data_IF_277443198671
#
_entry.id   IF_277443198671
#
_cell.length_a   1.000
_cell.length_b   1.000
_cell.length_c   1.000
_cell.angle_alpha   90.00
_cell.angle_beta   90.00
_cell.angle_gamma   90.00
#
_symmetry.space_group_name_H-M   'P 1'
#
loop_
_entity.id
_entity.type
_entity.pdbx_description
1 polymer ?
#
# COMPACT_ATOMS: atom_id res chain seq x y z
N UNK A 1 10.03 10.57 34.62
CA UNK A 1 9.79 9.11 34.38
C UNK A 1 9.11 9.42 32.90
N UNK A 2 9.76 9.53 31.68
CA UNK A 2 9.44 9.97 30.31
C UNK A 2 8.34 8.84 29.83
N UNK A 3 7.17 9.32 29.79
CA UNK A 3 6.24 8.18 28.81
C UNK A 3 6.48 8.18 27.26
N UNK A 4 7.21 6.78 27.16
CA UNK A 4 7.03 7.00 25.02
C UNK A 4 5.62 7.32 25.21
N UNK A 5 5.84 8.52 24.40
CA UNK A 5 4.49 8.48 23.56
C UNK A 5 4.42 7.92 22.52
N UNK A 6 4.36 6.42 22.57
CA UNK A 6 3.74 5.90 21.08
C UNK A 6 2.57 6.18 20.36
N UNK A 7 2.54 5.98 19.00
CA UNK A 7 2.19 6.59 17.54
C UNK A 7 0.44 5.81 17.88
N UNK A 8 -1.02 6.13 17.81
CA UNK A 8 -1.61 5.87 17.81
C UNK A 8 -2.34 5.68 16.31
N UNK A 9 -2.14 4.74 15.83
CA UNK A 9 -2.87 4.17 14.70
C UNK A 9 -4.32 4.40 14.72
N UNK A 10 -5.17 4.71 14.21
CA UNK A 10 -6.87 4.43 14.26
C UNK A 10 -7.32 3.62 13.36
N UNK A 11 -7.17 2.25 13.69
CA UNK A 11 -8.10 1.57 12.99
C UNK A 11 -9.36 1.16 13.24
N UNK A 12 -9.99 1.77 12.17
CA UNK A 12 -11.59 1.52 11.98
C UNK A 12 -11.80 0.37 11.16
N UNK A 13 -12.26 -0.74 11.47
CA UNK A 13 -12.73 -2.04 10.83
C UNK A 13 -14.27 -1.25 10.83
N UNK A 14 -14.66 -1.62 9.33
CA UNK A 14 -16.07 -1.24 8.96
C UNK A 14 -16.49 -2.54 7.95
N UNK A 15 -17.18 -3.49 9.06
CA UNK A 15 -17.95 -4.20 8.34
C UNK A 15 -18.91 -4.10 7.94
N UNK A 16 -19.57 -3.73 6.79
CA UNK A 16 -20.15 -4.00 5.82
C UNK A 16 -20.81 -4.43 4.98
N UNK A 17 -21.73 -5.30 4.56
CA UNK A 17 -22.36 -6.39 3.97
C UNK A 17 -21.28 -6.60 3.01
N UNK A 18 -20.41 -7.85 2.76
CA UNK A 18 -19.65 -8.00 2.13
C UNK A 18 -19.46 -7.09 0.29
N UNK A 19 -18.59 -6.91 0.12
CA UNK A 19 -16.88 -7.40 1.36
C UNK A 19 -16.82 -6.16 2.51
N UNK A 20 -16.35 -6.73 3.39
CA UNK A 20 -15.75 -5.91 4.99
C UNK A 20 -14.58 -4.85 4.17
N UNK A 21 -14.51 -3.74 5.07
CA UNK A 21 -13.33 -2.74 4.71
C UNK A 21 -12.77 -2.99 5.99
N UNK A 22 -11.29 -2.63 6.17
CA UNK A 22 -11.58 -2.12 7.04
C UNK A 22 -10.58 -0.54 6.71
N UNK A 23 -10.47 0.98 7.65
CA UNK A 23 -9.80 2.32 7.26
C UNK A 23 -9.13 2.06 8.48
N UNK A 24 -8.00 2.76 8.06
CA UNK A 24 -6.62 2.76 8.90
C UNK A 24 -6.31 4.09 8.70
N UNK A 25 -6.27 4.81 10.06
CA UNK A 25 -5.91 6.28 9.25
C UNK A 25 -4.67 6.30 10.13
N UNK A 26 -4.04 7.25 9.55
CA UNK A 26 -2.35 7.44 9.61
C UNK A 26 -1.90 9.16 10.46
N UNK A 27 -0.90 9.03 11.04
CA UNK A 27 -1.00 10.27 11.70
C UNK A 27 -0.57 11.42 10.48
N UNK A 28 -0.06 11.00 9.39
CA UNK A 28 0.33 12.21 8.10
C UNK A 28 -0.22 11.46 7.10
N UNK A 29 -0.42 12.16 6.14
CA UNK A 29 -0.89 12.20 4.55
C UNK A 29 0.08 11.59 3.94
N UNK A 30 1.64 11.86 4.13
CA UNK A 30 2.75 11.31 3.21
C UNK A 30 2.92 9.71 3.74
N UNK A 31 2.59 9.50 5.47
CA UNK A 31 2.51 7.97 5.65
C UNK A 31 1.97 7.39 5.10
N UNK A 32 0.27 8.08 4.84
CA UNK A 32 -0.75 7.26 4.20
C UNK A 32 -0.59 6.72 2.95
N UNK A 33 -0.15 7.64 2.01
CA UNK A 33 -0.02 7.71 0.71
C UNK A 33 1.11 6.27 0.52
N UNK A 34 2.06 6.60 0.95
CA UNK A 34 3.60 5.49 1.38
C UNK A 34 3.23 4.20 1.47
N UNK A 35 2.10 4.04 2.10
CA UNK A 35 1.13 2.93 3.02
C UNK A 35 0.51 2.35 1.78
N UNK A 36 -0.07 3.44 1.08
CA UNK A 36 -1.14 3.34 0.03
C UNK A 36 -0.18 2.43 -1.10
N UNK A 37 0.76 2.97 -1.49
CA UNK A 37 1.55 2.69 -3.13
C UNK A 37 2.14 1.38 -2.26
N UNK A 38 2.81 1.04 -1.44
CA UNK A 38 3.19 -0.21 -0.78
C UNK A 38 1.98 -1.68 -0.68
N UNK A 39 0.53 -1.29 -1.05
CA UNK A 39 -0.25 -2.52 -0.71
C UNK A 39 -0.79 -2.24 -1.78
N UNK A 40 -0.90 -1.40 -2.57
CA UNK A 40 -1.59 -1.80 -4.03
C UNK A 40 -0.77 -2.53 -4.92
N UNK A 41 0.55 -2.89 -4.68
CA UNK A 41 1.43 -3.94 -5.08
C UNK A 41 0.93 -5.10 -4.64
N UNK A 42 0.72 -5.10 -3.46
CA UNK A 42 0.24 -6.13 -2.68
C UNK A 42 -0.99 -7.18 -2.88
N UNK A 43 -1.95 -6.99 -4.52
CA UNK A 43 -3.06 -8.06 -4.59
C UNK A 43 -4.29 -7.37 -3.66
N UNK A 44 -4.23 -6.51 -2.72
CA UNK A 44 -4.96 -6.17 -2.14
C UNK A 44 -5.87 -5.19 -2.82
N UNK A 45 -7.27 -5.33 -2.78
CA UNK A 45 -8.08 -4.40 -2.97
C UNK A 45 -8.16 -2.92 -2.33
N UNK A 46 -6.87 -1.75 -2.33
CA UNK A 46 -7.33 -0.59 -1.81
C UNK A 46 -8.86 0.01 -2.52
N UNK A 47 -9.01 0.64 -1.17
CA UNK A 47 -10.70 1.53 -2.20
C UNK A 47 -9.80 3.16 -2.32
N UNK A 48 -10.91 4.00 -3.44
CA UNK A 48 -10.01 5.09 -3.65
C UNK A 48 -10.02 5.87 -2.58
N UNK A 49 -8.91 6.95 -2.71
CA UNK A 49 -8.79 7.82 -1.44
C UNK A 49 -10.02 8.64 -1.54
N UNK A 50 -10.80 8.93 -0.36
CA UNK A 50 -11.73 10.32 -0.55
C UNK A 50 -11.02 11.81 -0.06
N UNK A 51 -11.23 12.47 -1.07
CA UNK A 51 -10.88 13.83 -0.67
C UNK A 51 -10.90 14.82 0.80
N UNK A 52 -11.73 14.13 1.40
CA UNK A 52 -12.46 14.12 3.10
C UNK A 52 -11.61 13.50 4.01
N UNK A 53 -11.03 12.41 3.59
CA UNK A 53 -10.06 11.87 4.87
C UNK A 53 -8.78 11.50 3.79
N UNK A 54 -8.04 12.27 3.75
CA UNK A 54 -6.39 11.89 3.12
C UNK A 54 -5.30 11.67 3.90
N UNK A 55 -5.93 11.25 4.86
CA UNK A 55 -4.78 10.61 5.60
C UNK A 55 -5.50 8.85 6.10
N UNK A 56 -6.16 8.53 5.92
CA UNK A 56 -7.35 7.49 6.01
C UNK A 56 -6.77 6.60 4.38
N UNK A 57 -6.71 5.32 4.66
CA UNK A 57 -6.35 4.17 3.69
C UNK A 57 -7.34 3.05 3.97
N UNK A 58 -8.13 2.91 3.12
CA UNK A 58 -9.19 1.82 3.02
C UNK A 58 -8.83 0.97 1.63
N UNK A 59 -9.19 -0.18 2.52
CA UNK A 59 -9.06 -1.59 1.94
C UNK A 59 -10.22 -2.55 2.23
N UNK A 60 -10.45 -3.30 1.09
CA UNK A 60 -11.20 -4.19 1.38
C UNK A 60 -10.64 -5.71 1.88
N UNK A 61 -11.30 -6.31 2.90
CA UNK A 61 -10.80 -7.47 3.19
C UNK A 61 -10.89 -8.87 2.19
N UNK A 62 -10.09 -9.71 2.57
CA UNK A 62 -10.45 -10.82 1.41
C UNK A 62 -11.41 -11.64 1.96
N UNK A 63 -12.03 -12.48 1.35
CA UNK A 63 -13.52 -12.68 1.74
C UNK A 63 -13.08 -14.17 2.17
N UNK A 64 -11.27 -14.80 2.11
CA UNK A 64 -11.16 -15.56 2.96
C UNK A 64 -11.31 -15.06 4.82
N UNK A 65 -11.23 -13.67 4.96
CA UNK A 65 -11.66 -13.32 6.52
C UNK A 65 -12.85 -14.12 6.71
N UNK A 66 -12.49 -15.26 8.14
CA UNK A 66 -13.74 -15.40 8.74
C UNK A 66 -14.27 -14.80 9.87
N UNK A 67 -13.74 -13.92 10.25
CA UNK A 67 -13.89 -13.58 11.79
C UNK A 67 -12.86 -13.15 12.16
N UNK A 68 -13.19 -11.59 13.35
CA UNK A 68 -12.19 -10.54 13.75
C UNK A 68 -12.92 -10.39 15.51
N UNK A 69 -11.66 -10.60 15.86
CA UNK A 69 -11.76 -9.94 16.81
C UNK A 69 -10.58 -8.64 17.58
N UNK A 70 -11.39 -8.30 18.63
CA UNK A 70 -10.52 -7.76 19.75
C UNK A 70 -9.72 -7.84 20.68
N UNK A 71 -8.43 -7.83 20.68
CA UNK A 71 -7.88 -8.04 21.92
C UNK A 71 -7.16 -7.44 22.23
N UNK A 72 -7.57 -6.77 23.54
CA UNK A 72 -6.79 -5.99 24.61
C UNK A 72 -5.67 -6.13 25.33
N UNK A 73 -5.11 -7.05 25.07
CA UNK A 73 -3.54 -7.48 25.81
C UNK A 73 -2.88 -7.23 24.53
N UNK A 74 -2.99 -7.00 23.42
CA UNK A 74 -2.37 -7.11 22.14
C UNK A 74 -2.25 -5.23 21.70
N UNK A 75 -3.41 -5.07 22.27
CA UNK A 75 -3.93 -3.34 21.67
C UNK A 75 -4.34 -3.39 20.30
N UNK A 76 -5.08 -4.61 19.58
CA UNK A 76 -4.76 -4.90 18.60
C UNK A 76 -6.07 -5.68 17.76
N UNK A 77 -6.56 -5.78 16.71
CA UNK A 77 -7.72 -6.30 16.32
C UNK A 77 -7.15 -7.75 15.77
N UNK A 78 -7.81 -8.65 15.69
CA UNK A 78 -6.86 -10.17 15.57
C UNK A 78 -8.01 -9.91 13.96
N UNK A 79 -7.48 -10.78 13.15
CA UNK A 79 -7.95 -10.77 11.83
C UNK A 79 -8.03 -12.71 11.71
N UNK A 80 -9.05 -13.12 11.03
CA UNK A 80 -8.93 -15.08 11.56
C UNK A 80 -9.42 -15.46 9.44
N UNK A 81 -8.71 -16.01 9.33
CA UNK A 81 -8.58 -16.31 7.84
C UNK A 81 -8.85 -18.06 7.83
N UNK A 82 -10.05 -18.20 6.99
CA UNK A 82 -9.52 -19.81 6.37
C UNK A 82 -8.30 -20.60 6.43
N UNK A 83 -7.64 -19.98 5.71
CA UNK A 83 -6.86 -20.67 5.44
C UNK A 83 -5.22 -20.11 5.75
N UNK A 84 -4.52 -20.45 6.29
CA UNK A 84 -3.15 -19.99 6.52
C UNK A 84 -2.27 -19.03 5.56
N UNK A 85 -2.21 -19.66 4.28
CA UNK A 85 -1.80 -18.83 3.20
C UNK A 85 -2.33 -17.25 3.03
N UNK A 86 -3.18 -17.28 2.79
CA UNK A 86 -4.13 -16.12 2.70
C UNK A 86 -3.50 -15.15 4.09
N UNK A 87 -3.45 -15.41 5.21
CA UNK A 87 -3.17 -14.71 5.89
C UNK A 87 -1.23 -14.43 5.48
N UNK A 88 -1.18 -15.20 5.19
CA UNK A 88 0.48 -14.93 5.22
C UNK A 88 0.77 -13.89 3.83
N UNK A 89 -0.47 -13.91 2.30
CA UNK A 89 -0.57 -12.87 1.54
C UNK A 89 -0.81 -11.57 2.19
N UNK A 90 -1.32 -11.78 3.38
CA UNK A 90 -2.25 -10.35 3.54
C UNK A 90 -1.40 -9.36 4.92
N UNK A 91 0.42 -10.33 5.03
CA UNK A 91 0.48 -10.04 6.32
C UNK A 91 1.66 -8.73 5.62
N UNK A 92 1.98 -7.74 6.26
CA UNK A 92 2.69 -6.16 5.66
C UNK A 92 3.45 -5.66 6.66
N UNK A 93 3.73 -4.35 6.67
CA UNK A 93 4.63 -3.59 7.52
C UNK A 93 3.53 -2.81 8.75
N UNK A 94 2.11 -2.93 8.72
CA UNK A 94 0.97 -2.40 9.71
C UNK A 94 0.31 -3.86 9.93
N UNK A 95 0.16 -4.93 9.71
CA UNK A 95 -0.40 -6.50 10.00
C UNK A 95 0.63 -7.36 10.05
N UNK A 96 0.55 -8.09 11.15
CA UNK A 96 1.67 -9.08 11.17
C UNK A 96 0.55 -10.15 11.62
N UNK A 97 1.56 -11.38 11.32
CA UNK A 97 1.32 -13.18 11.51
C UNK A 97 0.86 -13.16 12.84
N UNK A 98 0.14 -13.76 13.65
CA UNK A 98 0.59 -14.13 14.94
C UNK A 98 1.20 -15.36 14.91
N UNK A 99 2.31 -15.75 15.98
CA UNK A 99 2.88 -16.47 15.79
C UNK A 99 2.73 -17.57 16.17
N UNK A 100 2.71 -18.98 16.06
CA UNK A 100 2.03 -20.42 16.26
C UNK A 100 0.79 -20.31 15.63
N UNK A 101 -0.06 -19.03 15.02
CA UNK A 101 -1.69 -19.39 14.43
C UNK A 101 -1.58 -19.00 13.17
N UNK A 102 -1.28 -19.71 12.35
CA UNK A 102 -0.88 -19.79 11.05
C UNK A 102 -1.95 -18.77 10.49
N UNK A 103 -3.28 -18.86 10.73
CA UNK A 103 -4.62 -18.65 10.27
C UNK A 103 -4.98 -16.95 10.62
N UNK A 104 -3.83 -16.47 11.39
CA UNK A 104 -4.53 -15.31 12.01
C UNK A 104 -3.37 -14.18 11.54
N UNK A 105 -3.64 -12.81 11.88
CA UNK A 105 -2.85 -11.47 11.43
C UNK A 105 -3.59 -10.43 12.78
N UNK A 106 -2.83 -9.92 12.99
CA UNK A 106 -2.77 -8.85 13.79
C UNK A 106 -2.61 -7.65 12.92
N UNK A 107 -3.70 -6.29 13.66
CA UNK A 107 -3.30 -5.13 13.12
C UNK A 107 -3.27 -4.46 14.29
N UNK A 108 -1.77 -3.67 14.89
CA UNK A 108 -1.48 -3.17 15.95
C UNK A 108 -2.00 -1.91 16.11
N UNK A 109 -3.11 -1.22 16.85
CA UNK A 109 -3.57 0.15 17.21
C UNK A 109 -2.30 1.15 17.34
N UNK A 110 -1.53 0.37 18.18
CA UNK A 110 -0.36 1.19 18.91
C UNK A 110 1.34 1.23 18.03
N UNK A 111 1.82 2.25 17.64
CA UNK A 111 3.45 1.91 17.27
C UNK A 111 4.21 2.87 17.86
N UNK A 112 5.31 1.91 18.16
CA UNK A 112 6.33 2.22 19.46
C UNK A 112 6.78 3.81 18.66
N UNK A 113 7.07 4.04 17.51
CA UNK A 113 7.72 5.12 17.02
C UNK A 113 7.01 5.41 14.98
N UNK A 114 7.51 6.91 14.81
CA UNK A 114 6.94 6.56 13.39
C UNK A 114 8.50 6.10 12.60
N UNK A 115 9.48 6.52 13.00
CA UNK A 115 10.61 6.20 12.05
C UNK A 115 10.78 4.26 12.12
N UNK A 116 10.16 3.40 13.36
CA UNK A 116 10.01 2.07 12.98
C UNK A 116 8.86 1.69 12.04
N UNK A 117 7.90 2.53 11.79
CA UNK A 117 7.02 2.33 10.54
C UNK A 117 7.61 2.69 9.52
N UNK A 118 8.15 3.74 9.57
CA UNK A 118 8.89 4.37 8.19
C UNK A 118 9.78 3.37 7.59
N UNK A 119 10.95 2.94 8.45
CA UNK A 119 11.59 1.72 8.02
C UNK A 119 11.17 0.56 7.42
N UNK A 120 9.58 -0.04 8.07
CA UNK A 120 8.66 -0.99 7.73
C UNK A 120 8.37 -1.11 6.23
N UNK A 121 7.94 0.24 6.23
CA UNK A 121 7.03 0.49 4.47
C UNK A 121 8.34 0.74 3.86
N UNK A 122 8.52 0.27 2.87
CA UNK A 122 9.14 0.25 1.41
C UNK A 122 9.47 1.57 0.98
N UNK A 123 10.53 2.36 0.92
CA UNK A 123 10.90 3.40 0.30
C UNK A 123 9.74 3.63 -0.77
N UNK A 124 9.02 4.57 -0.69
CA UNK A 124 8.95 5.28 -2.16
C UNK A 124 9.78 6.43 -2.34
N UNK A 125 10.75 5.96 -2.66
CA UNK A 125 11.86 7.13 -3.61
C UNK A 125 10.40 7.18 -4.86
N UNK A 126 10.12 8.28 -5.52
CA UNK A 126 9.64 8.77 -6.23
C UNK A 126 11.01 8.83 -7.27
N UNK A 127 10.94 7.27 -8.38
CA UNK A 127 12.02 7.69 -9.13
C UNK A 127 11.99 9.01 -9.93
N UNK A 128 12.59 9.58 -9.70
CA UNK A 128 12.83 11.08 -10.45
C UNK A 128 12.80 10.45 -12.54
N UNK A 129 11.90 10.52 -13.05
CA UNK A 129 11.32 10.47 -14.20
C UNK A 129 12.09 12.26 -14.70
N UNK A 130 13.57 12.13 -14.92
CA UNK A 130 14.09 12.63 -15.88
C UNK A 130 14.11 12.78 -17.43
N UNK A 131 13.52 14.03 -17.84
CA UNK A 131 12.61 14.02 -18.86
C UNK A 131 13.81 14.00 -19.97
N UNK A 132 12.99 12.78 -21.13
CA UNK A 132 13.58 12.63 -22.40
C UNK A 132 13.20 13.88 -23.25
N UNK A 133 13.63 15.54 -23.69
CA UNK A 133 13.61 16.30 -24.25
C UNK A 133 14.36 16.33 -25.59
N UNK A 134 14.29 16.15 -26.69
CA UNK A 134 14.85 16.37 -28.00
C UNK A 134 14.29 15.16 -28.94
N UNK A 135 13.29 15.69 -29.93
CA UNK A 135 13.23 17.10 -30.27
C UNK A 135 11.83 17.16 -31.18
N UNK A 136 11.05 18.11 -31.37
CA UNK A 136 9.87 18.71 -32.84
C UNK A 136 9.74 18.02 -33.81
N UNK A 137 8.45 17.22 -33.85
CA UNK A 137 8.06 16.62 -35.20
C UNK A 137 7.15 18.50 -35.64
N UNK A 138 7.10 18.39 -37.14
CA UNK A 138 6.94 17.58 -38.24
C UNK A 138 7.66 17.90 -39.57
N UNK A 139 8.07 17.77 -40.80
CA UNK A 139 7.40 18.29 -42.30
C UNK A 139 7.62 17.25 -43.28
N UNK A 140 6.93 16.82 -44.43
CA UNK A 140 6.33 15.96 -44.96
C UNK A 140 7.87 16.16 -46.37
N UNK A 141 7.68 14.52 -46.79
CA UNK A 141 8.16 14.45 -48.48
C UNK A 141 9.24 15.27 -49.23
N UNK A 142 10.30 14.45 -49.61
CA UNK A 142 9.78 14.40 -51.09
C UNK A 142 11.41 13.58 -51.98
N UNK A 143 11.01 12.85 -52.78
CA UNK A 143 12.25 12.00 -54.12
C UNK A 143 13.62 11.56 -53.76
N UNK A 144 13.53 10.35 -54.50
CA UNK A 144 14.63 9.55 -55.03
C UNK A 144 15.54 9.94 -55.77
N UNK A 145 16.50 10.24 -55.84
CA UNK A 145 17.44 10.78 -56.31
C UNK A 145 17.98 9.60 -57.07
N UNK A 146 18.29 8.75 -58.53
CA UNK A 146 18.61 8.52 -59.34
C UNK A 146 20.05 8.32 -59.47
N UNK A 147 20.55 6.76 -59.17
CA UNK A 147 21.99 6.55 -59.42
C UNK A 147 23.19 6.98 -60.76
N UNK A 148 24.45 7.76 -60.42
CA UNK A 148 25.33 7.90 -61.11
C UNK A 148 25.41 7.25 -62.62
N UNK A 149 25.77 7.71 -63.88
CA UNK A 149 26.17 6.94 -65.04
C UNK A 149 27.56 6.49 -64.86
N UNK A 150 27.61 5.10 -66.03
CA UNK A 150 29.41 4.43 -65.88
C UNK A 150 29.85 4.65 -66.68
N UNK A 151 31.46 4.89 -66.72
CA UNK A 151 32.30 5.50 -67.24
C UNK A 151 33.74 4.27 -67.15
N UNK A 152 34.41 4.10 -68.15
CA UNK A 152 34.88 4.42 -69.70
C UNK A 152 34.43 3.36 -70.87
#
# INVERSE_FOLDING_TARGET
MSQASGLRLYVYIRVTTRPATVEIEFPSIQLAQRYRSSIEKMRTKVLPSSRQKPKVVAVELPPSVTDLETNRSMQAFVLHFKQGEDAAKWADAVCRRVKDHPRQIFIKQYWDRVDELEQRLPSVVPKPSLPDRAGSPPTQAAVPSRPPPPSP
#
